data_IF_775144278203
#
_entry.id   IF_775144278203
#
_cell.length_a   1.000
_cell.length_b   1.000
_cell.length_c   1.000
_cell.angle_alpha   90.00
_cell.angle_beta   90.00
_cell.angle_gamma   90.00
#
_symmetry.space_group_name_H-M   'P 1'
#
loop_
_entity.id
_entity.type
_entity.pdbx_description
1 polymer ?
#
# COMPACT_ATOMS: atom_id res chain seq x y z
N UNK A 1 -9.89 -18.34 -27.35
CA UNK A 1 -9.37 -17.64 -25.88
C UNK A 1 -7.95 -17.13 -25.84
N UNK A 2 -7.91 -15.98 -25.68
CA UNK A 2 -6.75 -15.11 -25.60
C UNK A 2 -6.48 -15.53 -23.38
N UNK A 3 -4.94 -15.98 -23.66
CA UNK A 3 -4.42 -16.21 -22.39
C UNK A 3 -5.12 -15.18 -20.61
N UNK A 4 -5.53 -15.03 -19.99
CA UNK A 4 -5.92 -14.30 -18.74
C UNK A 4 -4.97 -13.99 -18.74
N UNK A 5 -4.59 -12.19 -18.13
CA UNK A 5 -4.00 -11.61 -17.74
C UNK A 5 -3.15 -11.89 -16.90
N UNK A 6 -1.92 -12.42 -16.67
CA UNK A 6 -0.98 -12.89 -15.53
C UNK A 6 -1.14 -12.03 -14.57
N UNK A 7 -1.47 -13.17 -13.19
CA UNK A 7 -1.87 -12.52 -11.91
C UNK A 7 -0.63 -12.14 -11.59
N UNK A 8 0.14 -10.78 -11.77
CA UNK A 8 1.76 -11.03 -11.27
C UNK A 8 1.59 -10.48 -9.83
N UNK A 9 0.57 -10.51 -9.37
CA UNK A 9 1.12 -10.75 -7.55
C UNK A 9 0.87 -11.89 -7.13
N UNK A 10 0.53 -12.66 -7.60
CA UNK A 10 0.83 -14.75 -7.53
C UNK A 10 1.96 -14.83 -6.68
N UNK A 11 2.89 -14.33 -7.82
CA UNK A 11 4.89 -15.07 -7.50
C UNK A 11 5.17 -13.88 -6.23
N UNK A 12 4.23 -12.87 -6.34
CA UNK A 12 4.85 -11.54 -5.44
C UNK A 12 4.98 -11.93 -3.81
N UNK A 13 3.63 -12.17 -3.59
CA UNK A 13 3.18 -12.97 -2.29
C UNK A 13 4.02 -14.30 -1.85
N UNK A 14 4.32 -15.05 -3.12
CA UNK A 14 5.18 -16.17 -2.53
C UNK A 14 6.51 -16.36 -1.91
N UNK A 15 6.96 -15.11 -1.91
CA UNK A 15 8.01 -14.59 -0.52
C UNK A 15 7.80 -14.55 0.53
N UNK A 16 8.31 -16.16 1.33
CA UNK A 16 7.99 -15.70 2.61
C UNK A 16 8.99 -14.56 3.52
N UNK A 17 10.09 -14.60 2.95
CA UNK A 17 11.13 -13.43 3.41
C UNK A 17 10.75 -11.83 3.30
N UNK A 18 10.32 -11.85 2.08
CA UNK A 18 9.23 -10.31 1.64
C UNK A 18 8.09 -10.16 3.01
N UNK A 19 7.12 -11.23 2.80
CA UNK A 19 6.21 -10.99 3.36
C UNK A 19 6.30 -10.74 4.95
N UNK A 20 7.14 -11.62 5.62
CA UNK A 20 7.48 -11.61 7.22
C UNK A 20 8.37 -10.08 7.30
N UNK A 21 9.03 -9.07 6.91
CA UNK A 21 9.75 -8.21 6.73
C UNK A 21 8.67 -6.69 6.22
N UNK A 22 8.04 -7.25 5.14
CA UNK A 22 7.29 -6.10 4.49
C UNK A 22 6.41 -5.16 6.42
N UNK A 23 6.10 -5.47 6.86
CA UNK A 23 4.95 -5.25 7.98
C UNK A 23 6.07 -3.97 9.13
N UNK A 24 7.54 -4.15 9.17
CA UNK A 24 8.38 -3.80 9.47
C UNK A 24 9.00 -2.42 9.23
N UNK A 25 8.72 -2.71 7.72
CA UNK A 25 9.62 -1.41 6.69
C UNK A 25 8.91 -0.13 7.12
N UNK A 26 10.16 0.92 7.22
CA UNK A 26 9.80 2.24 8.06
C UNK A 26 8.28 2.98 6.82
N UNK A 27 8.81 2.07 5.46
CA UNK A 27 7.66 3.22 4.46
C UNK A 27 6.31 3.03 4.87
N UNK A 28 6.08 1.35 5.30
CA UNK A 28 4.79 0.75 5.66
C UNK A 28 4.35 1.50 6.78
N UNK A 29 5.41 1.80 7.74
CA UNK A 29 5.02 2.11 8.92
C UNK A 29 4.44 3.37 9.18
N UNK A 30 5.23 4.83 8.46
CA UNK A 30 4.93 5.58 8.40
C UNK A 30 3.55 5.79 7.44
N UNK A 31 3.41 4.90 6.43
CA UNK A 31 1.57 5.10 5.60
C UNK A 31 1.14 4.76 6.41
N UNK A 32 1.05 3.72 7.45
CA UNK A 32 -0.09 2.82 8.23
C UNK A 32 -0.08 4.20 9.54
N UNK A 33 0.65 4.66 9.76
CA UNK A 33 0.52 6.24 11.01
C UNK A 33 -0.50 6.70 10.45
N UNK A 34 -0.33 7.63 8.48
CA UNK A 34 -0.87 8.26 8.11
C UNK A 34 -2.71 8.00 7.82
N UNK A 35 -2.59 7.35 7.84
CA UNK A 35 -3.72 6.61 7.41
C UNK A 35 -4.89 6.52 8.89
N UNK A 36 -4.12 6.15 9.58
CA UNK A 36 -4.70 5.46 11.15
C UNK A 36 -5.29 6.92 11.40
N UNK A 37 -4.54 7.85 11.46
CA UNK A 37 -4.83 9.59 12.03
C UNK A 37 -6.06 9.42 11.42
N UNK A 38 -6.90 9.55 10.52
CA UNK A 38 -8.03 9.21 9.43
C UNK A 38 -9.34 8.33 10.11
N UNK A 39 -8.76 7.52 10.46
CA UNK A 39 -9.78 6.06 11.03
C UNK A 39 -9.92 6.67 12.37
N UNK A 40 -9.71 6.82 13.32
CA UNK A 40 -9.87 7.33 14.46
C UNK A 40 -11.38 7.75 14.86
N UNK A 41 -11.35 8.39 14.27
CA UNK A 41 -12.93 9.26 14.09
C UNK A 41 -14.32 8.78 13.56
N UNK A 42 -13.52 7.15 13.18
CA UNK A 42 -14.73 6.50 12.35
C UNK A 42 -15.05 5.15 13.46
N UNK A 43 -15.09 5.39 14.28
CA UNK A 43 -15.28 4.18 15.73
C UNK A 43 -16.64 3.58 15.50
N UNK A 44 -17.38 2.17 15.14
CA UNK A 44 -18.18 2.31 14.67
C UNK A 44 -18.97 2.01 13.36
N UNK A 45 -17.93 2.62 12.36
CA UNK A 45 -18.22 2.89 11.32
C UNK A 45 -18.23 1.32 10.19
N UNK A 46 -18.45 1.10 9.35
CA UNK A 46 -18.22 -0.17 8.47
C UNK A 46 -17.13 0.79 7.39
N UNK A 47 -16.31 0.25 7.58
CA UNK A 47 -14.89 0.26 6.53
C UNK A 47 -14.68 -0.40 5.54
N UNK A 48 -14.16 -0.32 4.47
CA UNK A 48 -13.55 -0.97 3.30
C UNK A 48 -12.06 -0.61 3.04
N UNK A 49 -11.11 -1.34 3.33
CA UNK A 49 -9.91 -1.77 2.64
C UNK A 49 -10.03 -2.35 1.43
N UNK A 50 -9.74 -1.39 0.16
CA UNK A 50 -9.48 -1.63 -1.17
C UNK A 50 -8.07 -2.45 -1.38
N UNK A 51 -7.54 -3.55 -1.80
CA UNK A 51 -6.50 -3.99 -1.83
C UNK A 51 -5.50 -4.10 -0.86
N UNK A 52 -6.02 -4.75 0.63
CA UNK A 52 -5.32 -5.31 1.51
C UNK A 52 -3.93 -5.68 1.52
N UNK A 53 -3.95 -6.45 0.29
CA UNK A 53 -2.71 -7.51 0.28
C UNK A 53 -2.75 -8.21 1.66
N UNK A 54 -1.10 -8.33 1.81
CA UNK A 54 -0.86 -9.16 3.71
C UNK A 54 -0.82 -7.89 4.54
N UNK A 55 -0.68 -6.58 4.31
CA UNK A 55 -0.11 -5.94 5.35
C UNK A 55 -1.05 -4.65 5.21
N UNK A 56 -2.26 -5.08 5.42
CA UNK A 56 -3.49 -4.12 5.58
C UNK A 56 -3.17 -2.57 6.72
N UNK A 57 -4.16 -1.44 6.30
CA UNK A 57 -3.01 -0.40 6.71
C UNK A 57 -4.52 -0.34 8.12
N UNK A 58 -5.38 -0.77 7.82
CA UNK A 58 -6.17 -0.60 9.09
C UNK A 58 -6.09 -1.57 10.07
N UNK A 59 -6.32 -1.47 11.61
CA UNK A 59 -6.47 -2.44 12.48
C UNK A 59 -7.42 -3.85 12.23
N UNK A 60 -7.56 -5.13 12.30
CA UNK A 60 -8.77 -5.59 12.33
C UNK A 60 -10.03 -5.50 13.63
N UNK A 61 -10.88 -5.43 12.70
CA UNK A 61 -11.93 -5.22 13.57
C UNK A 61 -13.26 -6.11 12.97
N UNK A 62 -14.72 -6.04 13.34
CA UNK A 62 -15.52 -6.46 13.04
C UNK A 62 -16.63 -5.20 12.26
N UNK A 63 -15.79 -4.29 11.95
CA UNK A 63 -16.38 -3.15 11.11
C UNK A 63 -15.36 -3.40 9.78
N UNK A 64 -14.35 -4.36 9.41
CA UNK A 64 -13.48 -3.68 8.86
C UNK A 64 -13.75 -5.21 7.50
N UNK A 65 -14.34 -4.40 6.18
CA UNK A 65 -14.12 -5.47 5.03
C UNK A 65 -12.53 -5.67 4.35
N UNK A 66 -11.85 -6.12 4.45
CA UNK A 66 -10.71 -6.34 3.75
C UNK A 66 -10.98 -7.47 2.17
N UNK A 67 -10.93 -6.41 0.88
CA UNK A 67 -10.92 -6.97 -0.59
C UNK A 67 -9.28 -6.80 -0.73
N UNK A 68 -9.39 -8.06 -1.59
CA UNK A 68 -7.92 -8.20 -2.20
C UNK A 68 -8.25 -9.34 -4.01
N UNK A 69 -7.52 -9.22 -4.43
CA UNK A 69 -7.62 -9.94 -5.92
C UNK A 69 -7.23 -11.08 -5.40
N UNK A 70 -5.60 -11.17 -4.98
CA UNK A 70 -4.88 -12.65 -4.93
C UNK A 70 -5.62 -13.45 -3.40
N UNK A 71 -6.78 -14.36 -3.74
CA UNK A 71 -7.39 -15.54 -2.72
C UNK A 71 -6.14 -15.80 -1.82
N UNK A 72 -4.74 -16.61 -2.43
CA UNK A 72 -3.57 -16.37 -1.09
C UNK A 72 -3.27 -15.72 0.03
N UNK A 73 -3.01 -14.42 -1.21
CA UNK A 73 -2.69 -13.34 0.16
C UNK A 73 -3.90 -13.51 1.30
N UNK A 74 -5.20 -13.14 0.87
CA UNK A 74 -6.64 -12.82 1.84
C UNK A 74 -6.50 -13.87 2.45
N UNK A 75 -6.23 -15.28 2.18
CA UNK A 75 -6.46 -16.13 2.89
C UNK A 75 -5.63 -16.13 3.82
N UNK A 76 -4.32 -16.01 3.67
CA UNK A 76 -2.93 -15.51 5.20
C UNK A 76 -3.80 -14.00 5.59
N UNK A 77 -3.89 -13.39 5.21
CA UNK A 77 -4.49 -12.15 6.08
C UNK A 77 -5.65 -12.22 6.93
N UNK A 78 -6.52 -13.37 6.71
CA UNK A 78 -7.87 -14.00 7.78
C UNK A 78 -6.99 -14.79 8.72
N UNK A 79 -5.69 -15.28 7.95
CA UNK A 79 -5.55 -16.38 9.63
C UNK A 79 -4.46 -15.18 10.67
N UNK A 80 -3.99 -14.53 10.06
CA UNK A 80 -3.12 -13.30 10.53
C UNK A 80 -4.14 -12.88 11.33
N UNK A 81 -5.23 -11.80 11.25
CA UNK A 81 -6.12 -10.50 11.61
C UNK A 81 -7.03 -11.42 12.30
N UNK A 82 -7.82 -12.93 11.76
CA UNK A 82 -8.80 -13.15 13.09
C UNK A 82 -10.09 -12.68 13.34
N UNK A 83 -9.89 -11.22 12.69
CA UNK A 83 -11.49 -10.76 12.73
C UNK A 83 -11.46 -9.68 11.00
N UNK A 84 -12.43 -9.64 11.10
CA UNK A 84 -13.52 -8.65 9.99
C UNK A 84 -13.84 -9.45 8.83
N UNK A 85 -14.16 -8.93 7.58
CA UNK A 85 -14.75 -9.62 6.71
C UNK A 85 -13.94 -9.60 5.71
N UNK A 86 -13.56 -10.85 5.07
CA UNK A 86 -12.34 -11.10 4.03
C UNK A 86 -13.12 -11.14 2.79
N UNK A 87 -13.04 -10.62 1.15
CA UNK A 87 -13.52 -10.35 -0.02
C UNK A 87 -12.78 -10.66 -0.87
N UNK A 88 -12.94 -11.46 -1.89
CA UNK A 88 -11.98 -11.87 -3.31
C UNK A 88 -12.80 -11.06 -4.13
N UNK A 89 -11.71 -10.22 -4.56
CA UNK A 89 -12.66 -8.59 -5.40
C UNK A 89 -11.67 -8.34 -6.36
N UNK A 90 -11.75 -7.76 -7.39
CA UNK A 90 -11.27 -7.18 -8.41
C UNK A 90 -11.72 -5.44 -7.97
N UNK A 91 -10.87 -4.69 -7.82
CA UNK A 91 -11.14 -3.32 -7.36
C UNK A 91 -11.87 -2.54 -8.71
N UNK A 92 -11.39 -2.95 -9.94
CA UNK A 92 -12.15 -2.26 -10.98
C UNK A 92 -13.69 -2.69 -10.89
N UNK A 93 -14.48 -4.01 -10.36
CA UNK A 93 -15.41 -4.24 -10.25
C UNK A 93 -15.82 -5.24 -8.83
N UNK A 94 -15.98 -3.72 -7.85
CA UNK A 94 -16.20 -3.78 -6.41
C UNK A 94 -17.80 -5.11 -6.00
N UNK A 95 -18.02 -5.86 -5.49
CA UNK A 95 -19.23 -6.67 -5.23
C UNK A 95 -20.09 -6.11 -4.36
N UNK A 96 -19.95 -5.02 -4.27
CA UNK A 96 -20.59 -3.98 -2.85
C UNK A 96 -21.73 -3.40 -3.51
N UNK A 97 -23.05 -3.44 -2.45
CA UNK A 97 -23.94 -2.66 -3.04
C UNK A 97 -23.75 -1.09 -2.88
N UNK A 98 -24.36 0.02 -3.39
CA UNK A 98 -23.95 1.25 -3.54
C UNK A 98 -24.30 1.97 -2.78
N UNK A 99 -23.40 2.69 -1.67
CA UNK A 99 -23.54 3.18 -0.39
C UNK A 99 -23.45 2.46 0.90
N UNK A 100 -22.58 1.48 0.83
CA UNK A 100 -22.21 0.88 1.95
C UNK A 100 -21.51 0.94 2.97
N UNK A 101 -20.60 1.48 2.73
CA UNK A 101 -19.36 2.05 3.29
C UNK A 101 -18.91 3.45 3.82
N UNK A 102 -19.09 4.33 5.17
CA UNK A 102 -19.02 5.38 5.84
C UNK A 102 -17.11 5.82 5.47
N UNK A 103 -16.30 5.09 5.15
CA UNK A 103 -15.06 5.05 4.88
C UNK A 103 -14.49 4.21 3.94
N UNK A 104 -13.39 4.48 2.98
CA UNK A 104 -12.64 3.90 2.20
C UNK A 104 -11.25 3.63 2.35
N UNK A 105 -10.43 2.74 2.43
CA UNK A 105 -9.19 2.85 2.60
C UNK A 105 -8.57 2.55 1.29
N UNK A 106 -7.63 3.22 0.36
CA UNK A 106 -7.05 2.61 -0.71
C UNK A 106 -5.72 2.75 -0.53
N UNK A 107 -4.86 2.13 -0.41
CA UNK A 107 -3.18 2.55 0.04
C UNK A 107 -2.33 1.76 -0.99
N UNK A 108 -1.70 2.52 -1.64
CA UNK A 108 -0.78 1.72 -2.80
C UNK A 108 -1.46 0.83 -3.56
N UNK A 109 -2.56 0.78 -4.76
CA UNK A 109 -3.25 -0.05 -5.32
C UNK A 109 -3.28 0.39 -6.93
N UNK A 110 -3.52 1.50 -6.70
CA UNK A 110 -3.57 2.40 -8.37
C UNK A 110 -2.55 2.39 -9.48
N UNK A 111 -1.88 2.47 -8.40
CA UNK A 111 -0.21 2.40 -9.45
C UNK A 111 0.18 0.91 -9.88
N UNK A 112 -0.43 0.14 -9.59
CA UNK A 112 -0.12 -1.06 -9.93
C UNK A 112 -1.33 -1.87 -11.10
N UNK A 113 -2.55 -0.69 -11.69
CA UNK A 113 -3.47 -0.94 -12.81
C UNK A 113 -3.02 -0.25 -13.87
N UNK A 114 -3.51 -1.57 -14.93
CA UNK A 114 -3.55 -0.92 -15.88
C UNK A 114 -4.38 0.84 -16.40
N UNK A 115 -5.78 0.19 -15.69
CA UNK A 115 -6.96 1.42 -16.12
C UNK A 115 -7.13 1.99 -14.38
N UNK A 116 -6.82 2.74 -14.20
CA UNK A 116 -6.83 3.17 -12.64
C UNK A 116 -8.34 4.35 -12.19
N UNK A 117 -8.90 4.78 -13.28
CA UNK A 117 -9.92 5.51 -13.21
C UNK A 117 -11.16 4.54 -12.58
N UNK A 118 -11.94 3.33 -13.59
CA UNK A 118 -12.57 2.66 -13.05
C UNK A 118 -12.90 2.59 -11.43
N UNK A 119 -11.17 2.37 -11.04
CA UNK A 119 -11.43 2.25 -9.76
C UNK A 119 -11.84 2.95 -8.77
N UNK A 120 -11.31 4.56 -8.92
CA UNK A 120 -12.22 5.64 -8.04
C UNK A 120 -13.46 5.63 -8.23
N UNK A 121 -14.11 5.11 -9.16
CA UNK A 121 -15.35 5.41 -9.49
C UNK A 121 -16.43 4.38 -8.93
N UNK A 122 -15.67 3.02 -8.71
CA UNK A 122 -16.45 2.01 -7.84
C UNK A 122 -16.23 2.22 -6.13
N UNK A 123 -15.16 2.77 -5.74
CA UNK A 123 -14.78 3.25 -4.69
C UNK A 123 -15.89 4.40 -4.35
N UNK A 124 -15.96 5.20 -5.04
CA UNK A 124 -16.50 6.38 -5.17
C UNK A 124 -18.79 5.78 -5.16
N UNK A 125 -18.68 4.89 -5.85
CA UNK A 125 -20.48 4.39 -5.90
C UNK A 125 -20.92 3.15 -4.67
N UNK A 126 -19.64 2.95 -3.86
CA UNK A 126 -19.63 1.65 -2.54
C UNK A 126 -20.01 2.93 -1.22
N UNK A 127 -19.17 4.19 -1.49
CA UNK A 127 -19.13 5.33 -0.65
C UNK A 127 -20.85 5.47 0.18
N UNK A 128 -21.10 5.43 1.49
CA UNK A 128 -22.25 6.16 1.47
C UNK A 128 -21.96 7.98 1.12
N UNK A 129 -22.91 8.80 0.94
CA UNK A 129 -23.22 10.18 0.73
C UNK A 129 -22.54 10.51 2.16
N UNK A 130 -21.67 12.01 2.00
CA UNK A 130 -20.89 12.36 3.29
C UNK A 130 -19.37 11.15 3.67
N UNK A 131 -19.67 10.14 3.05
CA UNK A 131 -18.40 9.44 3.27
C UNK A 131 -17.08 9.87 3.26
N UNK A 132 -16.08 9.15 3.54
CA UNK A 132 -14.89 9.75 2.74
C UNK A 132 -13.79 8.46 2.71
N UNK A 133 -12.73 8.70 1.39
CA UNK A 133 -11.80 8.06 0.70
C UNK A 133 -10.86 8.45 1.87
N UNK A 134 -9.82 7.65 1.85
CA UNK A 134 -8.25 7.84 2.45
C UNK A 134 -7.31 7.14 1.30
N UNK A 135 -6.90 7.67 0.10
CA UNK A 135 -5.66 7.63 -0.54
C UNK A 135 -4.88 7.97 -0.44
N UNK A 136 -3.71 6.67 -0.74
CA UNK A 136 -2.23 6.91 -0.51
C UNK A 136 -1.81 6.17 -2.22
N UNK A 137 -0.30 7.06 -2.40
CA UNK A 137 -0.02 6.80 -4.27
C UNK A 137 1.42 7.46 -3.75
N UNK A 138 2.12 6.46 -4.62
CA UNK A 138 3.07 7.05 -5.51
C UNK A 138 3.18 8.67 -6.11
N UNK A 139 4.13 9.34 -5.87
CA UNK A 139 3.51 11.00 -6.45
C UNK A 139 5.35 11.19 -6.89
N UNK A 140 4.90 12.20 -7.86
CA UNK A 140 6.28 12.80 -8.96
C UNK A 140 6.65 11.55 -9.75
N UNK A 141 6.18 11.63 -11.35
CA UNK A 141 6.44 10.70 -12.36
C UNK A 141 7.59 10.72 -12.56
N UNK A 142 8.84 11.97 -12.19
CA UNK A 142 9.79 12.15 -12.77
C UNK A 142 11.27 11.21 -11.92
N UNK A 143 10.26 10.64 -10.62
CA UNK A 143 10.43 9.71 -9.80
C UNK A 143 10.60 8.46 -9.86
N UNK A 144 10.16 7.62 -10.92
CA UNK A 144 9.76 6.15 -11.39
C UNK A 144 10.95 5.93 -11.98
N UNK A 145 11.28 4.86 -11.16
CA UNK A 145 12.88 3.88 -11.66
C UNK A 145 12.71 2.83 -10.84
N UNK A 146 14.17 2.09 -10.52
CA UNK A 146 14.33 0.88 -10.67
C UNK A 146 13.38 -0.08 -9.39
N UNK A 147 12.84 0.81 -8.57
CA UNK A 147 11.78 0.65 -7.28
C UNK A 147 10.79 0.48 -7.79
N UNK A 148 10.14 1.28 -8.52
CA UNK A 148 8.68 0.90 -9.10
C UNK A 148 8.36 -0.19 -9.99
N UNK A 149 9.71 0.02 -10.91
CA UNK A 149 9.82 -1.52 -11.55
C UNK A 149 9.62 -2.76 -11.07
N UNK A 150 10.89 -3.12 -9.99
CA UNK A 150 10.65 -3.97 -9.35
C UNK A 150 9.08 -4.49 -8.30
N UNK A 151 8.61 -3.59 -8.19
CA UNK A 151 7.18 -3.87 -7.36
C UNK A 151 6.24 -3.83 -7.62
N UNK A 152 6.17 -3.90 -9.69
CA UNK A 152 5.34 -3.85 -11.05
C UNK A 152 4.54 -2.82 -11.08
N UNK A 153 4.44 -1.05 -10.08
CA UNK A 153 4.06 -0.31 -10.38
C UNK A 153 3.87 0.01 -12.35
N UNK A 154 3.06 0.66 -12.69
CA UNK A 154 2.72 1.33 -13.99
C UNK A 154 3.34 2.55 -14.38
N UNK A 155 3.22 3.30 -13.31
CA UNK A 155 3.26 4.42 -13.33
C UNK A 155 3.59 5.14 -11.61
N UNK A 156 3.81 6.25 -11.55
CA UNK A 156 3.29 7.53 -10.24
C UNK A 156 2.28 8.70 -10.86
N UNK A 157 2.03 9.34 -9.65
CA UNK A 157 0.87 10.20 -10.29
C UNK A 157 1.43 12.16 -9.71
N UNK A 158 1.25 12.77 -10.63
CA UNK A 158 1.28 14.52 -9.87
C UNK A 158 0.02 14.74 -9.56
N UNK A 159 -0.24 15.34 -8.39
CA UNK A 159 -1.01 15.85 -7.07
C UNK A 159 -2.14 16.27 -8.41
N UNK A 160 -1.81 17.03 -9.24
CA UNK A 160 -3.20 17.64 -9.79
C UNK A 160 -4.13 16.47 -10.47
N UNK A 161 -3.14 16.43 -11.35
CA UNK A 161 -3.86 14.30 -12.31
C UNK A 161 -4.16 13.89 -11.11
N UNK A 162 -3.94 13.46 -9.53
CA UNK A 162 -5.13 12.67 -8.88
C UNK A 162 -6.25 13.59 -8.90
N UNK A 163 -6.13 15.19 -8.13
CA UNK A 163 -6.94 15.49 -7.92
C UNK A 163 -8.20 15.54 -8.94
N UNK A 164 -8.04 15.94 -10.31
CA UNK A 164 -8.55 15.44 -11.36
C UNK A 164 -9.43 14.80 -11.82
N UNK A 165 -9.05 13.28 -11.04
CA UNK A 165 -9.11 12.02 -11.43
C UNK A 165 -10.19 11.79 -10.30
N UNK A 166 -9.88 12.20 -8.82
CA UNK A 166 -10.53 11.76 -8.04
C UNK A 166 -12.17 12.81 -7.94
N UNK A 167 -11.89 14.21 -8.80
CA UNK A 167 -13.15 14.88 -9.29
C UNK A 167 -13.91 14.31 -10.56
N UNK A 168 -13.34 13.66 -11.23
CA UNK A 168 -14.22 12.63 -12.47
C UNK A 168 -14.78 11.47 -11.71
N UNK A 169 -14.39 11.48 -10.86
CA UNK A 169 -15.15 9.96 -10.10
C UNK A 169 -15.96 10.79 -9.05
N UNK A 170 -16.46 12.03 -9.00
CA UNK A 170 -17.03 12.70 -8.27
C UNK A 170 -16.73 12.88 -6.53
N UNK A 171 -15.42 13.11 -6.53
CA UNK A 171 -14.65 13.12 -4.91
C UNK A 171 -14.48 14.24 -4.64
N UNK A 172 -14.58 14.99 -3.56
CA UNK A 172 -13.87 15.95 -3.43
C UNK A 172 -12.83 15.87 -2.60
N UNK A 173 -11.16 16.16 -2.96
CA UNK A 173 -10.32 16.75 -2.05
C UNK A 173 -10.79 17.77 -0.77
N UNK A 174 -10.22 17.10 0.66
CA UNK A 174 -10.55 17.55 1.56
C UNK A 174 -9.33 17.81 1.85
N UNK A 175 -8.72 17.06 2.22
CA UNK A 175 -7.04 17.53 2.39
C UNK A 175 -5.59 16.76 2.07
N UNK A 176 -4.86 17.17 2.12
CA UNK A 176 -3.60 16.25 1.12
C UNK A 176 -2.25 16.18 2.78
N UNK A 177 -2.02 15.81 2.61
CA UNK A 177 -1.01 14.97 3.97
C UNK A 177 0.46 14.39 2.95
N UNK A 178 1.41 15.37 3.36
CA UNK A 178 2.89 14.08 2.68
C UNK A 178 2.72 13.38 3.72
N UNK A 179 3.41 11.89 3.11
CA UNK A 179 3.55 11.16 4.08
C UNK A 179 4.96 10.43 4.03
N UNK A 180 5.76 10.78 2.74
CA UNK A 180 7.30 10.45 2.77
C UNK A 180 7.64 11.57 1.56
N UNK A 181 8.72 11.47 2.14
CA UNK A 181 9.54 12.74 1.32
C UNK A 181 10.71 12.19 0.48
N UNK A 182 11.88 13.07 -0.01
CA UNK A 182 12.92 12.55 -1.06
C UNK A 182 14.08 11.17 -0.39
N UNK A 183 13.96 11.68 0.78
CA UNK A 183 15.19 10.89 1.91
C UNK A 183 14.52 9.03 1.36
N UNK A 184 13.13 8.84 1.48
CA UNK A 184 12.81 7.74 1.05
C UNK A 184 13.25 7.14 -0.31
N UNK A 185 13.20 8.30 -1.70
CA UNK A 185 13.40 7.60 -2.68
C UNK A 185 14.63 7.60 -2.95
N UNK A 186 15.55 8.47 -2.25
CA UNK A 186 16.70 8.35 -2.16
C UNK A 186 17.46 7.00 -1.06
N UNK A 187 17.02 6.29 -0.11
CA UNK A 187 16.60 5.11 0.10
C UNK A 187 16.27 3.66 -0.57
N UNK A 188 15.72 4.09 -1.27
CA UNK A 188 15.20 3.04 -2.14
C UNK A 188 15.77 2.46 -3.19
N UNK A 189 16.11 3.71 -3.79
CA UNK A 189 17.77 3.28 -5.01
C UNK A 189 18.80 2.84 -4.73
N UNK A 190 19.05 3.23 -3.24
CA UNK A 190 20.28 2.79 -3.01
C UNK A 190 20.07 1.26 -2.64
N UNK A 191 18.87 1.27 -1.48
CA UNK A 191 18.63 -0.75 -1.53
C UNK A 191 18.46 -1.39 -2.90
N UNK A 192 17.95 -1.45 -3.46
CA UNK A 192 17.75 -1.89 -4.85
C UNK A 192 18.97 -1.78 -5.99
N UNK A 193 20.25 -0.89 -5.61
CA UNK A 193 21.46 -0.84 -6.64
C UNK A 193 22.36 -1.79 -5.50
N UNK A 194 21.89 -2.05 -4.51
CA UNK A 194 22.30 -3.12 -3.75
C UNK A 194 22.46 -4.70 -4.26
N UNK A 195 20.99 -4.60 -4.59
CA UNK A 195 20.53 -6.33 -4.50
C UNK A 195 21.55 -7.10 -5.56
N UNK A 196 21.54 -6.23 -7.16
CA UNK A 196 22.65 -7.39 -7.70
C UNK A 196 23.86 -7.76 -6.73
N UNK A 197 24.66 -6.96 -6.08
CA UNK A 197 25.57 -6.87 -5.63
C UNK A 197 25.87 -8.05 -4.76
N UNK A 198 24.72 -7.78 -3.68
CA UNK A 198 24.74 -9.04 -2.99
C UNK A 198 24.52 -10.59 -3.65
N UNK A 199 23.74 -10.72 -4.68
CA UNK A 199 23.50 -11.51 -5.75
C UNK A 199 24.96 -11.94 -6.32
N UNK A 200 25.93 -11.16 -6.45
CA UNK A 200 27.37 -11.62 -6.96
C UNK A 200 28.01 -12.12 -6.02
N UNK A 201 27.82 -11.84 -4.96
CA UNK A 201 28.16 -12.25 -3.10
C UNK A 201 27.84 -13.53 -3.07
N UNK A 202 26.10 -13.68 -3.42
CA UNK A 202 26.02 -15.15 -3.31
C UNK A 202 25.82 -16.25 -3.79
N UNK A 203 26.40 -15.84 -5.67
CA UNK A 203 26.60 -17.21 -6.18
C UNK A 203 27.41 -18.07 -5.55
N UNK A 204 28.58 -17.94 -4.91
CA UNK A 204 29.50 -18.69 -4.47
C UNK A 204 29.22 -19.20 -3.77
N UNK A 205 28.03 -19.30 -2.46
CA UNK A 205 27.85 -20.25 -1.94
C UNK A 205 26.18 -21.07 -1.59
N UNK A 206 26.44 -22.12 -2.46
CA UNK A 206 25.21 -23.34 -2.47
C UNK A 206 24.84 -23.83 -0.94
N UNK A 207 23.76 -23.50 0.04
CA UNK A 207 23.04 -23.75 0.49
C UNK A 207 21.77 -23.40 1.07
N UNK A 208 20.79 -23.91 0.24
CA UNK A 208 19.33 -22.93 0.54
C UNK A 208 19.03 -24.41 1.78
N UNK A 209 18.92 -24.31 2.45
CA UNK A 209 18.35 -25.25 3.61
C UNK A 209 18.89 -24.56 4.05
N UNK A 210 19.91 -23.95 5.07
CA UNK A 210 20.45 -22.82 6.04
C UNK A 210 20.07 -21.72 6.42
N UNK A 211 19.62 -21.06 4.60
CA UNK A 211 19.11 -19.47 4.47
C UNK A 211 18.06 -19.58 4.88
N UNK A 212 16.83 -20.56 5.02
CA UNK A 212 15.64 -20.18 5.61
C UNK A 212 15.86 -20.74 6.59
N UNK A 213 16.80 -20.98 7.47
CA UNK A 213 17.13 -21.31 8.93
C UNK A 213 17.59 -19.81 9.24
N UNK A 214 18.03 -18.78 8.62
CA UNK A 214 18.76 -17.47 8.76
C UNK A 214 17.55 -16.47 8.70
N UNK A 215 16.98 -16.09 7.57
CA UNK A 215 16.39 -15.47 7.54
C UNK A 215 15.00 -15.56 8.54
N UNK A 216 14.75 -17.02 9.50
CA UNK A 216 13.66 -16.90 10.36
C UNK A 216 14.08 -16.94 11.62
N UNK A 217 15.63 -16.71 11.78
CA UNK A 217 15.68 -15.96 13.04
C UNK A 217 14.89 -14.67 13.64
N UNK A 218 14.13 -15.05 14.63
CA UNK A 218 13.64 -13.67 15.30
C UNK A 218 14.50 -12.76 15.79
N UNK A 219 15.57 -12.98 15.70
CA UNK A 219 16.33 -12.05 16.24
C UNK A 219 16.86 -10.61 14.97
N UNK A 220 17.38 -11.72 14.47
CA UNK A 220 17.60 -11.00 13.18
C UNK A 220 16.26 -9.74 12.40
N UNK A 221 15.16 -10.43 12.35
CA UNK A 221 13.41 -9.69 11.91
C UNK A 221 13.14 -9.02 13.18
N UNK A 222 13.73 -8.74 14.34
CA UNK A 222 13.75 -7.55 15.32
C UNK A 222 14.46 -6.99 15.41
N UNK A 223 15.84 -7.22 14.81
CA UNK A 223 16.85 -6.08 14.91
C UNK A 223 16.47 -5.43 13.74
N UNK A 224 16.01 -5.97 12.70
CA UNK A 224 15.31 -4.99 11.23
C UNK A 224 14.63 -4.50 11.56
N UNK A 225 13.41 -4.60 12.15
CA UNK A 225 12.31 -4.03 12.93
C UNK A 225 12.42 -2.77 13.66
N UNK A 226 13.36 -3.03 14.46
CA UNK A 226 13.95 -2.29 15.66
C UNK A 226 14.75 -0.68 14.54
N UNK A 227 15.76 -1.20 13.61
CA UNK A 227 16.09 -0.20 12.99
C UNK A 227 15.63 0.27 11.86
N UNK A 228 14.23 -0.28 11.73
CA UNK A 228 13.29 0.76 11.03
C UNK A 228 12.21 1.47 11.17
N UNK A 229 12.22 0.76 13.01
CA UNK A 229 11.46 2.25 13.80
C UNK A 229 12.40 3.42 14.17
N UNK A 230 13.83 3.36 14.44
CA UNK A 230 14.41 4.27 14.66
C UNK A 230 14.50 5.07 13.56
N UNK A 231 14.31 4.29 12.21
CA UNK A 231 14.99 4.86 10.74
C UNK A 231 13.55 5.89 10.31
N UNK A 232 12.28 5.82 10.80
CA UNK A 232 10.96 6.36 10.59
C UNK A 232 11.48 7.98 11.06
N UNK A 233 11.87 8.26 12.01
CA UNK A 233 12.19 8.97 12.48
C UNK A 233 12.88 10.92 11.55
N UNK A 234 14.37 10.20 11.09
CA UNK A 234 14.95 10.96 9.85
C UNK A 234 13.77 10.98 8.59
N UNK A 235 13.13 9.80 8.52
CA UNK A 235 12.57 9.95 7.07
C UNK A 235 10.74 10.50 7.33
N UNK A 236 10.45 10.48 8.58
CA UNK A 236 9.02 11.75 8.96
C UNK A 236 9.75 12.47 9.00
N UNK A 237 10.82 12.91 9.45
CA UNK A 237 11.36 14.90 9.41
C UNK A 237 11.34 15.22 8.06
N UNK A 238 12.02 14.59 7.12
CA UNK A 238 12.16 14.73 6.06
C UNK A 238 10.88 15.14 5.58
N UNK A 239 10.20 14.26 5.11
CA UNK A 239 8.45 14.56 5.03
C UNK A 239 8.07 15.79 5.13
N UNK A 240 8.13 15.74 6.51
CA UNK A 240 7.42 17.08 6.59
C UNK A 240 8.59 18.23 6.31
N UNK A 241 9.72 18.46 6.25
CA UNK A 241 10.59 19.87 5.76
C UNK A 241 10.71 20.07 4.57
N UNK A 242 10.64 18.49 3.57
CA UNK A 242 10.47 18.84 2.34
C UNK A 242 9.65 19.60 1.55
N UNK A 243 9.90 20.46 1.01
CA UNK A 243 8.64 20.94 -0.12
C UNK A 243 7.27 19.22 -0.76
N UNK A 244 6.11 19.82 -0.50
CA UNK A 244 5.36 19.48 -0.81
C UNK A 244 5.48 18.76 -2.75
N UNK A 245 6.13 19.35 -3.23
CA UNK A 245 6.92 18.80 -4.80
C UNK A 245 7.97 17.77 -4.38
N UNK A 246 8.42 17.91 -3.50
CA UNK A 246 9.44 16.73 -3.49
C UNK A 246 9.05 15.27 -2.74
N UNK A 247 7.90 15.51 -2.12
CA UNK A 247 7.41 14.11 -1.55
C UNK A 247 7.32 13.37 -2.89
N UNK A 248 7.73 11.96 -2.15
CA UNK A 248 7.64 10.69 -3.19
C UNK A 248 6.12 9.74 -3.08
N UNK A 249 5.76 9.96 -1.33
CA UNK A 249 4.20 9.38 -1.38
C UNK A 249 3.50 10.95 -0.58
N UNK A 250 2.17 10.64 -1.67
CA UNK A 250 1.09 11.61 -0.93
C UNK A 250 -0.35 10.80 -0.08
N UNK A 251 -0.72 11.24 0.44
CA UNK A 251 -2.01 11.01 1.09
C UNK A 251 -2.90 11.77 0.65
N UNK A 252 -4.13 11.70 -0.08
CA UNK A 252 -5.26 12.46 0.00
C UNK A 252 -6.59 12.17 1.17
N UNK A 253 -7.17 12.93 1.51
CA UNK A 253 -8.90 12.34 2.48
C UNK A 253 -9.94 13.17 1.18
N UNK A 254 -10.38 12.38 0.30
CA UNK A 254 -11.47 12.85 0.01
C UNK A 254 -12.82 12.63 0.52
N UNK A 255 -13.68 13.42 0.06
CA UNK A 255 -14.98 12.96 0.24
C UNK A 255 -15.72 12.76 -0.88
N UNK A 256 -17.56 12.13 -0.56
CA UNK A 256 -18.02 11.88 -1.37
C UNK A 256 -19.21 13.11 -1.04
N UNK A 257 -19.88 13.64 -2.20
CA UNK A 257 -20.75 14.33 -1.98
C UNK A 257 -22.21 14.18 -1.53
N UNK A 258 -22.78 14.78 -0.84
CA UNK A 258 -24.20 14.18 -0.45
C UNK A 258 -25.36 14.46 -1.59
#
# INVERSE_FOLDING_TARGET
MTPSSDNRFEDFFADDAYVLLKNHLYNYLLRRRAVRKYLQSEMGKLILEVGSGLSPMTEASDRIVYSELSFPALRTLKTVQGRGYFVVADATHLPFKAGSFSQVVCSEVLEHLPEDRPVLSEIASVMKPGGSLILTFPHRRSYFAGDDRFVNHFRRYELDEMEANLKEAGLKTLEIQKVLGPLEKITMLAVISMIPLFDRFRKGRRDDKRRQRAASSGFLVTLFGWLNRLYCAPVWLDARLAPRCLSSVLLIRAGRHS
#
